data_IF_595458444815
#
_entry.id   IF_595458444815
#
_cell.length_a   1.000
_cell.length_b   1.000
_cell.length_c   1.000
_cell.angle_alpha   90.00
_cell.angle_beta   90.00
_cell.angle_gamma   90.00
#
_symmetry.space_group_name_H-M   'P 1'
#
loop_
_entity.id
_entity.type
_entity.pdbx_description
1 polymer ?
#
# COMPACT_ATOMS: atom_id res chain seq x y z
N UNK A 1 -12.26 8.25 16.89
CA UNK A 1 -10.89 6.90 17.17
C UNK A 1 -11.55 5.84 15.86
N UNK A 2 -11.38 5.72 15.19
CA UNK A 2 -11.78 3.96 13.95
C UNK A 2 -11.38 3.59 14.49
N UNK A 3 -11.93 2.40 13.65
CA UNK A 3 -11.98 1.05 13.88
C UNK A 3 -10.82 0.47 12.95
N UNK A 4 -10.73 -0.78 12.92
CA UNK A 4 -9.36 -1.17 12.07
C UNK A 4 -9.80 -1.68 10.85
N UNK A 5 -11.24 -1.72 10.33
CA UNK A 5 -11.35 -1.38 9.03
C UNK A 5 -11.51 -0.19 8.39
N UNK A 6 -11.76 0.58 9.00
CA UNK A 6 -12.07 2.04 8.64
C UNK A 6 -10.38 2.44 8.51
N UNK A 7 -9.51 1.93 9.39
CA UNK A 7 -8.00 2.27 8.79
C UNK A 7 -7.45 1.25 7.96
N UNK A 8 -7.95 0.26 7.44
CA UNK A 8 -7.59 -0.69 6.86
C UNK A 8 -8.36 -0.12 5.27
N UNK A 9 -9.46 1.07 5.33
CA UNK A 9 -9.71 1.75 3.73
C UNK A 9 -8.89 3.34 4.06
N UNK A 10 -8.25 3.64 4.78
CA UNK A 10 -7.70 5.21 5.05
C UNK A 10 -6.30 4.12 4.41
N UNK A 11 -5.87 3.53 4.96
CA UNK A 11 -4.61 2.77 3.81
C UNK A 11 -4.62 2.79 2.47
N UNK A 12 -5.60 2.40 2.00
CA UNK A 12 -5.46 1.96 0.22
C UNK A 12 -6.16 3.39 0.23
N UNK A 13 -6.55 4.44 0.42
CA UNK A 13 -6.92 5.11 -0.03
C UNK A 13 -5.78 6.44 -0.24
N UNK A 14 -5.09 6.05 0.65
CA UNK A 14 -4.01 6.81 1.02
C UNK A 14 -2.71 6.97 -0.24
N UNK A 15 -2.88 5.19 -0.12
CA UNK A 15 -1.41 4.78 -1.20
C UNK A 15 -2.37 5.56 -2.54
N UNK A 16 -2.89 4.84 -2.42
CA UNK A 16 -3.98 5.16 -4.12
C UNK A 16 -4.29 6.41 -4.54
N UNK A 17 -4.40 7.41 -3.81
CA UNK A 17 -4.99 9.02 -3.80
C UNK A 17 -2.99 9.79 -4.51
N UNK A 18 -2.34 9.21 -3.52
CA UNK A 18 -1.08 9.46 -3.93
C UNK A 18 -0.92 9.11 -5.65
N UNK A 19 -0.90 8.45 -6.14
CA UNK A 19 -1.00 8.22 -7.84
C UNK A 19 -2.03 8.11 -8.38
N UNK A 20 -3.42 9.22 -7.63
CA UNK A 20 -4.49 9.60 -7.79
C UNK A 20 -5.07 8.03 -9.20
N UNK A 21 -4.98 6.93 -8.72
CA UNK A 21 -5.38 5.70 -9.50
C UNK A 21 -7.44 5.81 -9.74
N UNK A 22 -7.31 5.48 -10.28
CA UNK A 22 -8.88 5.03 -10.69
C UNK A 22 -9.45 4.09 -10.17
N UNK A 23 -10.81 4.37 -9.66
CA UNK A 23 -11.58 2.89 -8.65
C UNK A 23 -11.39 1.86 -9.31
N UNK A 24 -11.31 1.60 -10.44
CA UNK A 24 -10.98 0.24 -11.07
C UNK A 24 -9.62 0.00 -10.55
N UNK A 25 -8.47 0.74 -10.38
CA UNK A 25 -7.12 0.48 -9.82
C UNK A 25 -7.42 -0.01 -8.74
N UNK A 26 -8.02 1.14 -7.88
CA UNK A 26 -8.26 1.08 -6.31
C UNK A 26 -8.45 -0.62 -6.08
N UNK A 27 -9.70 -1.11 -6.59
CA UNK A 27 -9.96 -2.05 -6.10
C UNK A 27 -9.48 -3.27 -6.63
N UNK A 28 -8.04 -3.25 -6.97
CA UNK A 28 -6.63 -4.04 -7.28
C UNK A 28 -6.03 -4.65 -5.71
N UNK A 29 -6.04 -3.08 -4.74
CA UNK A 29 -5.62 -3.35 -3.90
C UNK A 29 -5.92 -4.40 -2.51
N UNK A 30 -5.62 -5.03 -1.54
CA UNK A 30 -5.90 -5.60 -0.78
C UNK A 30 -5.08 -6.12 0.82
N UNK A 31 -5.95 -5.82 1.71
CA UNK A 31 -5.77 -6.77 2.95
C UNK A 31 -4.63 -7.48 3.04
N UNK A 32 -3.01 -7.05 3.30
CA UNK A 32 -2.84 -8.56 3.47
C UNK A 32 -2.31 -8.79 4.82
N UNK A 33 -1.98 -7.45 6.02
CA UNK A 33 -2.54 -8.29 7.25
C UNK A 33 -2.47 -6.73 7.88
N UNK A 34 -2.87 -6.61 9.06
CA UNK A 34 -3.91 -5.26 9.40
C UNK A 34 -3.94 -5.42 11.49
N UNK A 35 -3.20 -4.67 12.42
CA UNK A 35 -3.52 -4.56 13.72
C UNK A 35 -3.48 -3.58 14.65
N UNK A 36 -4.71 -3.20 15.13
CA UNK A 36 -4.03 -1.84 16.23
C UNK A 36 -2.85 -2.03 16.96
N UNK A 37 -1.76 -1.38 17.13
CA UNK A 37 -0.72 -1.33 18.40
C UNK A 37 -1.46 -1.18 19.59
N UNK A 38 -0.94 -1.75 20.54
CA UNK A 38 -1.31 -2.29 22.10
C UNK A 38 -0.63 -0.95 22.72
N UNK A 39 -1.42 -0.19 23.42
CA UNK A 39 -1.12 1.10 24.03
C UNK A 39 -0.66 2.40 23.21
N UNK A 40 -0.97 2.49 22.00
CA UNK A 40 -0.87 3.65 21.11
C UNK A 40 -1.97 3.86 20.22
N UNK A 41 -1.94 5.02 20.03
CA UNK A 41 -2.73 5.66 19.09
C UNK A 41 -3.14 5.57 17.26
N UNK A 42 -2.81 4.35 17.09
CA UNK A 42 -2.69 3.95 15.71
C UNK A 42 -2.54 2.63 15.49
N UNK A 43 -2.48 2.09 13.85
CA UNK A 43 -2.89 1.07 13.28
C UNK A 43 -1.74 0.64 12.20
N UNK A 44 -1.39 -0.43 12.28
CA UNK A 44 -0.11 -1.14 11.16
C UNK A 44 -0.82 -1.62 10.43
N UNK A 45 -1.20 -1.48 8.90
CA UNK A 45 -2.00 -1.77 7.71
C UNK A 45 -0.81 -2.61 7.01
N UNK A 46 -0.89 -3.31 6.62
CA UNK A 46 -0.06 -3.67 5.22
C UNK A 46 -1.27 -4.21 4.54
N UNK A 47 -0.59 -3.21 2.84
CA UNK A 47 -1.29 -2.81 1.74
C UNK A 47 -0.55 -3.78 0.79
N UNK A 48 -1.03 -4.36 -0.11
CA UNK A 48 -0.79 -5.16 -1.48
C UNK A 48 -1.55 -5.23 -2.69
N UNK A 49 -0.95 -5.12 -3.89
CA UNK A 49 -1.70 -5.22 -4.90
C UNK A 49 -2.25 -7.25 -5.36
N UNK A 50 -2.97 -7.30 -5.47
CA UNK A 50 -3.43 -8.71 -5.86
C UNK A 50 -2.65 -9.44 -7.05
N UNK A 51 -2.16 -10.15 -6.45
CA UNK A 51 -1.04 -11.17 -7.27
C UNK A 51 0.09 -10.59 -7.18
N UNK A 52 0.78 -9.60 -6.47
CA UNK A 52 1.87 -9.24 -5.92
C UNK A 52 2.86 -9.72 -4.72
N UNK A 53 3.91 -10.00 -4.50
CA UNK A 53 4.37 -10.21 -3.15
C UNK A 53 4.89 -8.74 -2.61
N UNK A 54 4.60 -7.64 -3.44
CA UNK A 54 4.95 -6.31 -2.95
C UNK A 54 4.14 -5.92 -1.78
N UNK A 55 4.43 -5.26 -1.01
CA UNK A 55 3.36 -4.77 -0.14
C UNK A 55 3.81 -3.00 0.91
N UNK A 56 2.81 -2.87 0.98
CA UNK A 56 3.20 -0.97 1.91
C UNK A 56 3.07 -1.62 3.00
N UNK A 57 3.26 -0.88 4.06
CA UNK A 57 3.20 -0.98 5.45
C UNK A 57 2.84 0.40 5.92
N UNK A 58 2.18 0.74 5.94
CA UNK A 58 0.86 2.40 6.47
C UNK A 58 1.01 2.62 8.10
N UNK A 59 1.09 2.90 8.43
CA UNK A 59 0.62 3.77 9.79
C UNK A 59 -0.80 4.63 9.44
N UNK A 60 -1.77 4.13 10.23
CA UNK A 60 -2.75 5.09 10.53
C UNK A 60 -3.01 5.41 12.14
N UNK A 61 -3.23 6.89 12.14
CA UNK A 61 -3.79 6.80 13.46
C UNK A 61 -5.12 7.26 13.81
N UNK A 62 -5.49 7.24 15.10
CA UNK A 62 -6.97 6.94 15.47
C UNK A 62 -7.98 7.93 14.83
N UNK A 63 -7.57 9.55 14.52
CA UNK A 63 -8.11 10.03 13.59
C UNK A 63 -8.35 10.15 12.12
N UNK A 64 -8.03 9.04 11.91
CA UNK A 64 -7.79 8.44 10.32
C UNK A 64 -6.58 9.52 9.58
N UNK A 65 -5.99 10.11 10.12
CA UNK A 65 -4.58 10.64 9.17
C UNK A 65 -3.86 8.86 9.20
N UNK A 66 -2.89 9.04 8.04
CA UNK A 66 -2.04 8.16 7.56
C UNK A 66 -0.43 8.91 7.49
N UNK A 67 0.37 8.48 8.25
CA UNK A 67 1.31 8.96 8.44
C UNK A 67 2.32 8.90 7.05
N UNK A 68 2.88 10.15 6.29
CA UNK A 68 3.67 10.50 4.95
C UNK A 68 4.61 9.47 5.06
N UNK A 69 5.51 8.85 5.60
CA UNK A 69 6.18 7.91 5.36
C UNK A 69 6.04 6.66 5.76
N UNK A 70 5.39 5.86 5.00
CA UNK A 70 5.50 4.49 4.86
C UNK A 70 6.36 3.59 4.48
N UNK A 71 6.71 2.72 4.56
CA UNK A 71 7.86 1.35 4.12
C UNK A 71 7.37 0.80 3.02
N UNK A 72 7.92 0.60 1.30
CA UNK A 72 7.41 -0.60 0.75
C UNK A 72 8.58 -1.95 1.29
N UNK A 73 7.92 -2.79 0.77
CA UNK A 73 8.74 -3.61 0.93
C UNK A 73 8.43 -4.75 -0.38
N UNK A 74 9.79 -5.28 -1.07
CA UNK A 74 9.46 -5.99 -2.39
C UNK A 74 10.46 -7.33 -2.17
N UNK A 75 9.89 -8.07 -2.37
CA UNK A 75 10.94 -9.75 -2.82
C UNK A 75 11.48 -9.78 -3.53
N UNK A 76 11.70 -8.76 -4.43
CA UNK A 76 12.15 -8.89 -6.13
C UNK A 76 13.40 -8.39 -5.82
N UNK A 77 14.66 -9.26 -6.80
CA UNK A 77 16.18 -8.73 -6.84
C UNK A 77 16.06 -7.84 -7.88
N UNK A 78 16.95 -6.70 -7.52
CA UNK A 78 17.22 -6.00 -8.65
C UNK A 78 16.73 -6.46 -10.24
N UNK A 79 17.42 -7.74 -10.84
CA UNK A 79 16.91 -8.50 -12.35
C UNK A 79 15.73 -8.75 -12.13
N UNK A 80 14.79 -8.17 -11.06
CA UNK A 80 13.51 -9.09 -11.43
C UNK A 80 12.61 -7.92 -10.83
N UNK A 81 13.06 -6.06 -11.00
CA UNK A 81 11.85 -5.22 -10.84
C UNK A 81 10.77 -5.19 -11.55
N UNK A 82 10.89 -5.68 -12.90
CA UNK A 82 9.94 -5.56 -13.74
C UNK A 82 8.91 -6.59 -14.01
N UNK A 83 8.93 -8.30 -12.91
CA UNK A 83 8.25 -9.22 -12.67
C UNK A 83 6.57 -8.29 -12.55
N UNK A 84 6.39 -9.25 -13.25
CA UNK A 84 4.84 -9.41 -13.37
C UNK A 84 4.00 -7.86 -13.29
N UNK A 85 4.66 -6.34 -13.92
CA UNK A 85 3.97 -5.51 -13.89
C UNK A 85 3.35 -5.23 -15.92
N UNK A 86 3.70 -6.32 -16.28
CA UNK A 86 3.01 -6.46 -17.30
C UNK A 86 1.63 -6.71 -17.34
N UNK A 87 0.64 -7.82 -16.03
CA UNK A 87 -0.34 -7.39 -16.18
C UNK A 87 -0.89 -6.62 -15.34
N UNK A 88 -0.38 -5.81 -14.67
CA UNK A 88 -1.41 -4.04 -13.93
C UNK A 88 -1.53 -3.26 -15.02
N UNK A 89 -2.58 -2.71 -14.77
CA UNK A 89 -2.83 -1.31 -15.39
C UNK A 89 -1.53 -0.19 -15.34
N UNK A 90 -1.13 0.36 -16.71
CA UNK A 90 -0.29 0.91 -17.04
C UNK A 90 0.20 2.07 -15.46
N UNK A 91 -0.84 3.08 -15.08
CA UNK A 91 -0.10 3.86 -14.07
C UNK A 91 0.46 3.24 -12.61
N UNK A 92 -0.60 2.32 -12.44
CA UNK A 92 -0.41 1.52 -11.19
C UNK A 92 1.03 0.67 -11.53
N UNK A 93 1.24 -0.05 -12.97
CA UNK A 93 2.45 -0.73 -13.04
C UNK A 93 3.89 0.25 -13.10
N UNK A 94 3.68 1.58 -13.49
CA UNK A 94 4.85 2.79 -13.09
C UNK A 94 4.79 2.97 -11.90
N UNK A 95 3.95 2.89 -11.14
CA UNK A 95 3.72 3.07 -9.50
C UNK A 95 4.60 2.17 -8.88
N UNK A 96 4.46 0.70 -9.10
CA UNK A 96 5.43 -0.52 -8.72
C UNK A 96 6.81 -0.42 -9.26
N UNK A 97 6.70 0.25 -10.20
CA UNK A 97 8.11 0.26 -10.88
C UNK A 97 8.98 1.13 -10.06
N UNK A 98 8.45 2.24 -9.87
CA UNK A 98 8.82 3.18 -9.47
C UNK A 98 9.75 2.94 -7.95
N UNK A 99 8.66 2.37 -7.06
CA UNK A 99 8.65 1.69 -5.65
C UNK A 99 9.77 0.63 -5.68
N UNK A 100 9.86 -0.07 -6.46
CA UNK A 100 10.75 -1.34 -6.73
C UNK A 100 12.59 -0.57 -6.97
N UNK A 101 12.46 0.64 -7.39
CA UNK A 101 13.50 1.29 -7.47
C UNK A 101 14.20 1.82 -6.41
N UNK A 102 13.06 2.11 -5.22
CA UNK A 102 13.86 2.98 -4.75
C UNK A 102 13.30 4.40 -4.76
N UNK A 103 12.24 4.81 -5.11
CA UNK A 103 12.32 6.41 -5.70
C UNK A 103 11.31 7.03 -5.24
N UNK A 104 10.35 6.46 -4.29
CA UNK A 104 9.53 7.39 -3.60
C UNK A 104 9.57 6.79 -2.17
#
# INVERSE_FOLDING_TARGET
MISLSEAEQKAIEFITDEWELSDQEKNLFVINNSRKIDDKWWYMVEVTVNNLPDKWVVQVYDDGDCDPCYTFISPFSEQEKSTYLDKLPNKLALAVQEERKGHI
#
